data_IF_649432547791
#
_entry.id   IF_649432547791
#
_cell.length_a   1.000
_cell.length_b   1.000
_cell.length_c   1.000
_cell.angle_alpha   90.00
_cell.angle_beta   90.00
_cell.angle_gamma   90.00
#
_symmetry.space_group_name_H-M   'P 1'
#
loop_
_entity.id
_entity.type
_entity.pdbx_description
1 polymer ?
#
# COMPACT_ATOMS: atom_id res chain seq x y z
N UNK A 1 -6.89 -10.85 29.33
CA UNK A 1 -5.82 -9.59 29.54
C UNK A 1 -6.64 -8.56 29.50
N UNK A 2 -6.53 -7.88 30.66
CA UNK A 2 -7.00 -6.64 30.23
C UNK A 2 -6.75 -6.06 29.26
N UNK A 3 -7.40 -5.25 28.14
CA UNK A 3 -7.10 -4.72 27.16
C UNK A 3 -6.26 -3.54 27.13
N UNK A 4 -5.48 -3.11 26.11
CA UNK A 4 -4.24 -1.97 26.54
C UNK A 4 -4.94 -0.73 26.16
N UNK A 5 -4.44 0.76 26.77
CA UNK A 5 -4.82 1.58 26.19
C UNK A 5 -4.95 1.77 24.89
N UNK A 6 -4.07 0.84 23.93
CA UNK A 6 -3.98 1.10 22.35
C UNK A 6 -5.64 0.44 21.63
N UNK A 7 -5.52 -0.63 22.59
CA UNK A 7 -6.89 -1.33 21.77
C UNK A 7 -8.01 -0.33 22.11
N UNK A 8 -8.18 0.32 23.54
CA UNK A 8 -9.09 1.25 23.70
C UNK A 8 -9.51 2.63 22.89
N UNK A 9 -8.41 2.93 22.55
CA UNK A 9 -8.11 4.34 21.82
C UNK A 9 -8.73 3.75 20.71
N UNK A 10 -8.08 2.80 19.99
CA UNK A 10 -8.45 2.46 18.71
C UNK A 10 -10.26 2.44 18.20
N UNK A 11 -10.81 1.68 19.43
CA UNK A 11 -12.46 1.72 18.90
C UNK A 11 -13.07 3.16 18.67
N UNK A 12 -13.39 4.25 19.47
CA UNK A 12 -13.59 5.31 18.98
C UNK A 12 -13.19 5.88 17.57
N UNK A 13 -11.64 5.59 17.16
CA UNK A 13 -11.11 6.18 15.89
C UNK A 13 -11.84 5.38 14.66
N UNK A 14 -11.84 3.75 15.41
CA UNK A 14 -12.34 3.19 13.79
C UNK A 14 -13.97 3.55 14.04
N UNK A 15 -14.76 3.83 15.28
CA UNK A 15 -16.09 4.44 14.98
C UNK A 15 -16.18 5.59 13.98
N UNK A 16 -15.52 6.38 14.33
CA UNK A 16 -15.73 7.95 13.64
C UNK A 16 -15.12 7.47 12.18
N UNK A 17 -13.63 7.08 11.78
CA UNK A 17 -13.87 6.46 10.66
C UNK A 17 -14.63 5.53 9.56
N UNK A 18 -15.57 4.86 10.30
CA UNK A 18 -16.32 4.37 9.80
C UNK A 18 -17.99 4.62 9.12
N UNK A 19 -18.16 5.68 10.27
CA UNK A 19 -19.22 6.57 9.93
C UNK A 19 -18.70 7.99 9.00
N UNK A 20 -17.41 8.34 8.68
CA UNK A 20 -17.09 9.17 7.73
C UNK A 20 -17.36 7.83 6.19
N UNK A 21 -16.85 6.93 6.69
CA UNK A 21 -16.65 5.88 5.05
C UNK A 21 -18.16 5.97 4.51
N UNK A 22 -19.32 5.42 6.04
CA UNK A 22 -20.42 5.43 5.36
C UNK A 22 -21.37 6.49 4.57
N UNK A 23 -20.92 7.90 5.25
CA UNK A 23 -21.36 9.01 4.88
C UNK A 23 -20.90 9.15 3.24
N UNK A 24 -19.38 8.80 3.23
CA UNK A 24 -18.97 8.97 1.75
C UNK A 24 -19.41 8.31 0.32
N UNK A 25 -20.16 7.08 1.14
CA UNK A 25 -20.55 5.95 0.28
C UNK A 25 -22.27 6.25 -0.10
N UNK A 26 -22.62 7.14 0.63
CA UNK A 26 -24.00 7.78 0.22
C UNK A 26 -24.08 8.62 -0.82
N UNK A 27 -23.07 9.11 -0.85
CA UNK A 27 -23.02 9.78 -2.52
C UNK A 27 -22.32 10.31 -3.96
N UNK A 28 -22.24 8.37 -4.13
CA UNK A 28 -21.23 8.03 -4.58
C UNK A 28 -20.83 8.79 -6.27
N UNK A 29 -21.94 9.22 -7.12
CA UNK A 29 -22.19 9.67 -8.14
C UNK A 29 -21.47 11.19 -7.87
N UNK A 30 -22.09 11.87 -7.27
CA UNK A 30 -21.69 13.76 -6.74
C UNK A 30 -20.18 13.25 -6.25
N UNK A 31 -19.68 12.51 -5.64
CA UNK A 31 -18.17 12.81 -5.54
C UNK A 31 -17.44 12.00 -6.51
N UNK A 32 -17.58 11.29 -7.31
CA UNK A 32 -17.14 10.76 -8.35
C UNK A 32 -16.86 12.13 -9.45
N UNK A 33 -18.14 12.72 -9.51
CA UNK A 33 -18.37 13.86 -10.64
C UNK A 33 -17.24 15.52 -9.55
N UNK A 34 -16.96 15.33 -8.66
CA UNK A 34 -16.53 16.29 -8.02
C UNK A 34 -14.96 15.67 -8.24
N UNK A 35 -14.25 14.70 -7.78
CA UNK A 35 -13.31 13.86 -8.10
C UNK A 35 -12.76 14.00 -9.34
N UNK A 36 -13.48 13.79 -10.61
CA UNK A 36 -13.03 14.14 -11.99
C UNK A 36 -12.58 15.92 -12.36
N UNK A 37 -13.22 16.48 -11.78
CA UNK A 37 -13.18 18.11 -11.76
C UNK A 37 -12.00 18.42 -11.05
N UNK A 38 -11.55 17.33 -10.28
CA UNK A 38 -10.21 18.12 -9.12
C UNK A 38 -9.33 17.69 -10.17
N UNK A 39 -9.82 16.30 -10.44
CA UNK A 39 -8.53 15.73 -11.00
C UNK A 39 -7.66 16.43 -12.69
N UNK A 40 -9.00 16.82 -12.82
CA UNK A 40 -8.77 17.81 -14.57
C UNK A 40 -8.30 19.08 -14.47
N UNK A 41 -8.75 20.07 -12.88
CA UNK A 41 -8.05 20.90 -12.68
C UNK A 41 -6.71 20.79 -12.43
N UNK A 42 -6.28 20.28 -11.95
CA UNK A 42 -5.09 19.73 -11.95
C UNK A 42 -4.33 19.25 -13.16
N UNK A 43 -4.46 18.57 -13.95
CA UNK A 43 -3.88 17.82 -15.00
C UNK A 43 -3.96 18.42 -16.07
N UNK A 44 -5.03 20.07 -16.42
CA UNK A 44 -5.10 20.22 -17.73
C UNK A 44 -3.51 21.11 -18.05
N UNK A 45 -2.63 21.47 -17.17
CA UNK A 45 -1.53 22.20 -17.77
C UNK A 45 -0.44 20.64 -17.72
N UNK A 46 -0.49 19.79 -17.21
CA UNK A 46 0.63 18.92 -17.85
C UNK A 46 0.44 18.66 -19.24
N UNK A 47 1.94 17.84 -19.56
CA UNK A 47 1.92 17.41 -20.84
C UNK A 47 1.04 16.63 -21.91
N UNK A 48 0.46 15.50 -20.65
CA UNK A 48 -0.62 15.04 -20.78
C UNK A 48 -1.91 15.35 -21.22
N UNK A 49 -2.44 16.54 -20.42
CA UNK A 49 -3.16 17.21 -20.15
C UNK A 49 -3.33 18.10 -21.84
N UNK A 50 -2.21 18.66 -21.58
CA UNK A 50 -2.19 19.74 -23.13
C UNK A 50 -2.86 18.52 -24.36
N UNK A 51 -1.74 17.42 -24.44
CA UNK A 51 -1.77 16.12 -25.72
C UNK A 51 -2.97 15.58 -25.95
N UNK A 52 -3.89 15.94 -24.63
CA UNK A 52 -5.34 15.31 -24.88
C UNK A 52 -6.47 16.51 -24.64
N UNK A 53 -6.13 18.03 -24.76
CA UNK A 53 -7.18 18.92 -24.67
C UNK A 53 -7.70 18.73 -23.16
N UNK A 54 -7.29 18.62 -22.23
CA UNK A 54 -7.62 18.27 -20.59
C UNK A 54 -8.05 20.17 -20.12
N UNK A 55 -9.37 20.26 -19.82
CA UNK A 55 -9.65 21.37 -19.48
C UNK A 55 -10.74 21.32 -17.97
N UNK A 56 -10.71 22.20 -17.05
CA UNK A 56 -11.38 22.34 -16.06
C UNK A 56 -13.21 22.57 -16.72
N UNK A 57 -13.77 21.99 -15.83
CA UNK A 57 -15.18 21.69 -16.29
C UNK A 57 -15.89 20.99 -17.56
N UNK A 58 -14.71 20.36 -18.29
CA UNK A 58 -15.35 18.93 -18.43
C UNK A 58 -16.14 18.05 -18.41
N UNK A 59 -17.27 17.14 -19.09
CA UNK A 59 -18.19 16.58 -18.42
C UNK A 59 -17.45 15.25 -18.70
N UNK A 60 -17.97 14.21 -17.93
CA UNK A 60 -17.24 12.74 -17.93
C UNK A 60 -17.68 12.48 -19.59
N UNK A 61 -18.63 12.44 -20.50
CA UNK A 61 -18.18 12.00 -22.01
C UNK A 61 -17.50 12.90 -22.89
N UNK A 62 -16.82 14.67 -22.53
CA UNK A 62 -15.98 14.83 -22.76
C UNK A 62 -14.35 14.59 -22.30
N UNK A 63 -14.35 14.20 -21.70
CA UNK A 63 -12.69 13.63 -21.19
C UNK A 63 -13.00 12.01 -21.77
N UNK A 64 -13.75 11.39 -21.80
CA UNK A 64 -13.86 10.12 -22.35
C UNK A 64 -13.72 10.44 -23.89
N UNK A 65 -14.50 11.37 -24.66
CA UNK A 65 -13.84 11.23 -26.11
C UNK A 65 -12.62 12.11 -26.32
N UNK A 66 -11.56 13.06 -25.26
CA UNK A 66 -10.75 13.39 -25.31
C UNK A 66 -9.73 12.17 -25.14
N UNK A 67 -9.50 11.58 -23.85
CA UNK A 67 -8.84 10.75 -23.50
C UNK A 67 -8.96 9.29 -24.00
N UNK A 68 -8.96 8.16 -24.98
CA UNK A 68 -9.17 7.18 -25.74
C UNK A 68 -8.63 6.23 -24.28
N UNK A 69 -9.28 5.08 -24.20
CA UNK A 69 -8.62 3.90 -23.30
C UNK A 69 -7.30 3.36 -24.43
N UNK A 70 -6.73 3.50 -23.68
CA UNK A 70 -4.89 2.79 -23.40
C UNK A 70 -4.49 1.45 -22.63
N UNK A 71 -3.92 0.93 -23.29
CA UNK A 71 -2.76 -0.05 -22.42
C UNK A 71 -1.45 0.39 -21.73
N UNK A 72 -0.80 0.04 -21.25
CA UNK A 72 0.68 0.49 -20.57
C UNK A 72 1.29 1.14 -21.80
N UNK A 73 1.72 0.42 -23.14
CA UNK A 73 2.55 0.98 -24.22
C UNK A 73 1.85 2.06 -24.78
N UNK A 74 0.64 2.45 -25.07
CA UNK A 74 0.15 3.70 -25.22
C UNK A 74 0.45 4.66 -24.49
N UNK A 75 0.99 4.64 -22.75
CA UNK A 75 1.13 5.50 -21.92
C UNK A 75 3.25 5.69 -22.20
N UNK A 76 3.17 4.59 -21.95
CA UNK A 76 4.71 4.83 -22.19
C UNK A 76 5.56 6.13 -22.95
N UNK A 77 5.33 6.64 -23.35
CA UNK A 77 5.87 8.13 -24.14
C UNK A 77 5.51 8.85 -22.95
N UNK A 78 4.97 9.18 -21.98
CA UNK A 78 4.58 10.08 -21.41
C UNK A 78 5.33 9.49 -19.72
N UNK A 79 5.02 8.28 -19.43
CA UNK A 79 5.90 7.62 -18.51
C UNK A 79 7.24 7.60 -18.79
N UNK A 80 7.86 7.61 -19.29
CA UNK A 80 9.00 7.33 -20.08
C UNK A 80 9.90 8.53 -19.80
N UNK A 81 9.01 9.92 -20.16
CA UNK A 81 9.39 11.49 -20.00
C UNK A 81 9.46 11.35 -18.26
N UNK A 82 8.68 11.22 -17.63
CA UNK A 82 8.32 11.23 -16.11
C UNK A 82 9.97 10.48 -15.54
N UNK A 83 10.03 9.31 -15.89
CA UNK A 83 11.31 8.02 -15.13
C UNK A 83 12.60 8.98 -15.69
N UNK A 84 12.57 9.95 -16.59
CA UNK A 84 13.92 10.74 -16.89
C UNK A 84 13.94 11.97 -16.39
N UNK A 85 12.81 12.36 -14.92
CA UNK A 85 13.17 13.22 -14.09
C UNK A 85 12.35 14.70 -15.28
N UNK A 86 11.69 14.85 -16.21
CA UNK A 86 10.92 15.92 -16.88
C UNK A 86 9.03 15.82 -15.74
N UNK A 87 9.29 17.19 -15.31
CA UNK A 87 8.34 17.08 -14.38
C UNK A 87 7.05 17.77 -15.37
N UNK A 88 5.59 17.56 -14.36
CA UNK A 88 4.63 18.35 -15.01
C UNK A 88 3.87 17.33 -16.80
N UNK A 89 4.69 16.14 -16.42
CA UNK A 89 4.48 15.22 -17.75
C UNK A 89 2.77 14.34 -17.35
N UNK A 90 2.70 13.68 -16.79
CA UNK A 90 1.01 13.36 -16.24
C UNK A 90 0.31 13.38 -14.92
N UNK A 91 1.13 14.20 -14.01
CA UNK A 91 0.80 14.93 -12.79
C UNK A 91 1.89 16.39 -12.58
N UNK A 92 0.88 17.10 -11.88
CA UNK A 92 1.61 18.60 -12.12
C UNK A 92 3.07 17.96 -10.68
N UNK A 93 4.35 18.31 -11.15
CA UNK A 93 5.74 18.42 -10.23
C UNK A 93 6.48 16.93 -10.84
N UNK A 94 7.02 16.45 -10.32
CA UNK A 94 7.25 15.40 -10.30
C UNK A 94 7.26 14.47 -9.50
N UNK A 95 6.91 13.01 -10.03
CA UNK A 95 6.73 12.08 -8.51
C UNK A 95 7.78 11.42 -7.40
N UNK A 96 7.03 11.62 -6.74
CA UNK A 96 8.17 11.36 -5.12
C UNK A 96 9.00 9.60 -5.60
N UNK A 97 8.42 8.79 -6.19
CA UNK A 97 8.27 7.68 -6.87
C UNK A 97 7.76 7.08 -7.70
N UNK A 98 8.56 6.28 -8.63
CA UNK A 98 7.92 4.89 -9.54
C UNK A 98 7.87 3.97 -8.78
N UNK A 99 6.39 3.06 -8.36
CA UNK A 99 6.28 1.85 -8.16
C UNK A 99 6.66 1.04 -9.73
N UNK A 100 7.43 -0.25 -9.18
CA UNK A 100 7.70 -1.24 -10.41
C UNK A 100 7.32 -2.60 -10.39
N UNK A 101 6.38 -2.66 -11.27
CA UNK A 101 5.77 -4.11 -11.26
C UNK A 101 5.91 -5.18 -11.59
N UNK A 102 6.01 -6.37 -11.70
CA UNK A 102 6.43 -7.84 -12.44
C UNK A 102 5.43 -7.72 -13.36
N UNK A 103 5.77 -7.07 -14.69
CA UNK A 103 5.71 -7.19 -15.81
C UNK A 103 5.80 -8.31 -16.39
N UNK A 104 5.22 -9.45 -16.42
CA UNK A 104 4.72 -10.90 -17.37
C UNK A 104 5.40 -10.88 -18.66
N UNK A 105 4.67 -9.59 -19.40
CA UNK A 105 5.18 -10.14 -21.13
C UNK A 105 5.75 -9.04 -21.84
N UNK A 106 5.97 -7.24 -20.81
CA UNK A 106 6.33 -6.25 -21.72
C UNK A 106 7.78 -5.82 -20.55
N UNK A 107 8.00 -6.55 -19.87
CA UNK A 107 9.20 -5.98 -18.96
C UNK A 107 8.50 -5.18 -17.64
N UNK A 108 9.52 -4.31 -16.93
CA UNK A 108 9.15 -3.57 -15.70
C UNK A 108 8.25 -2.42 -16.26
N UNK A 109 6.98 -2.37 -15.42
CA UNK A 109 6.56 -0.98 -15.40
C UNK A 109 6.30 0.06 -14.74
N UNK A 110 6.74 1.37 -15.13
CA UNK A 110 6.45 2.03 -13.95
C UNK A 110 5.18 2.93 -13.79
N UNK A 111 4.93 2.61 -12.25
CA UNK A 111 3.81 3.74 -12.20
C UNK A 111 4.18 4.93 -10.88
N UNK A 112 3.62 5.89 -11.84
CA UNK A 112 4.52 7.30 -10.59
C UNK A 112 3.18 7.38 -9.46
N UNK A 113 4.15 7.46 -8.16
CA UNK A 113 3.32 7.84 -6.79
C UNK A 113 3.67 9.26 -6.42
N UNK A 114 2.90 9.65 -6.85
CA UNK A 114 3.02 11.35 -6.06
C UNK A 114 2.61 11.73 -4.85
N UNK A 115 2.89 13.39 -4.26
CA UNK A 115 2.41 13.59 -3.09
C UNK A 115 1.11 13.40 -3.29
N UNK A 116 0.35 13.68 -3.67
CA UNK A 116 -1.33 13.69 -3.42
C UNK A 116 -2.32 12.14 -3.42
N UNK A 117 -0.93 11.18 -4.44
CA UNK A 117 -1.89 10.02 -4.49
C UNK A 117 -1.11 9.06 -3.03
N UNK A 118 -0.17 9.37 -2.44
CA UNK A 118 0.59 8.45 -1.27
C UNK A 118 -0.73 8.51 -0.15
N UNK A 119 -1.42 9.83 0.09
CA UNK A 119 -2.46 8.99 1.04
C UNK A 119 -3.43 8.33 0.83
N UNK A 120 -3.57 8.21 -0.42
CA UNK A 120 -4.63 7.08 -1.10
C UNK A 120 -4.21 5.59 -0.50
N UNK A 121 -2.74 5.14 -0.59
CA UNK A 121 -2.30 4.15 -0.36
C UNK A 121 -2.08 3.74 1.10
N UNK A 122 -1.47 4.61 1.63
CA UNK A 122 -1.25 4.39 2.87
C UNK A 122 -3.12 4.68 4.08
N UNK A 123 -3.72 5.59 3.99
CA UNK A 123 -5.30 5.91 4.45
C UNK A 123 -5.84 4.42 3.96
N UNK A 124 -6.31 3.84 2.34
CA UNK A 124 -6.94 2.40 2.37
C UNK A 124 -6.27 1.24 3.26
N UNK A 125 -4.83 1.04 3.44
CA UNK A 125 -4.90 -0.17 4.67
C UNK A 125 -5.00 -0.17 5.94
N UNK A 126 -4.82 1.61 6.87
CA UNK A 126 -5.37 1.89 7.24
C UNK A 126 -6.59 1.74 7.64
N UNK A 127 -7.84 2.25 7.06
CA UNK A 127 -9.07 2.70 6.88
C UNK A 127 -9.66 0.92 6.87
N UNK A 128 -8.97 0.25 6.21
CA UNK A 128 -9.19 -1.51 5.95
C UNK A 128 -9.48 -2.07 7.46
N UNK A 129 -8.43 -2.18 8.11
CA UNK A 129 -8.17 -2.37 9.49
C UNK A 129 -9.32 -1.55 10.76
N UNK A 130 -9.39 0.03 10.34
CA UNK A 130 -10.18 0.64 11.29
C UNK A 130 -11.81 -0.24 10.84
N UNK A 131 -12.18 -0.37 10.12
CA UNK A 131 -13.63 -0.95 9.10
C UNK A 131 -13.53 -2.27 10.31
N UNK A 132 -12.60 -3.25 9.89
CA UNK A 132 -12.04 -4.54 10.45
C UNK A 132 -12.73 -4.35 12.21
N UNK A 133 -11.89 -3.11 12.68
CA UNK A 133 -12.01 -3.12 15.10
C UNK A 133 -13.78 -2.56 14.79
N UNK A 134 -14.43 -1.90 13.56
CA UNK A 134 -15.43 -0.76 14.14
C UNK A 134 -16.72 -2.16 13.67
N UNK A 135 -16.56 -3.34 12.72
CA UNK A 135 -17.20 -4.17 12.71
C UNK A 135 -17.48 -5.57 13.48
N UNK A 136 -16.25 -5.95 13.92
CA UNK A 136 -15.96 -6.98 14.90
C UNK A 136 -15.72 -6.59 16.62
N UNK A 137 -16.21 -5.23 16.86
CA UNK A 137 -15.61 -5.06 17.82
C UNK A 137 -14.24 -5.30 18.71
N UNK A 138 -13.60 -5.70 17.66
CA UNK A 138 -12.47 -6.11 18.22
C UNK A 138 -10.91 -5.21 17.74
N UNK A 139 -10.26 -5.11 19.11
CA UNK A 139 -9.07 -4.37 18.49
C UNK A 139 -7.95 -4.63 19.23
N UNK A 140 -7.84 -6.18 19.16
CA UNK A 140 -7.08 -6.45 20.20
C UNK A 140 -5.53 -7.48 19.18
N UNK A 141 -5.70 -6.79 18.05
CA UNK A 141 -4.54 -6.76 17.51
C UNK A 141 -3.45 -6.20 17.50
N UNK A 142 -3.87 -5.19 17.89
CA UNK A 142 -3.19 -4.00 17.77
C UNK A 142 -2.16 -4.08 19.32
N UNK A 143 -2.44 -4.60 20.27
CA UNK A 143 -1.47 -4.54 21.57
C UNK A 143 -0.49 -5.89 21.04
N UNK A 144 -0.09 -6.63 20.15
CA UNK A 144 1.00 -7.27 20.01
C UNK A 144 1.45 -6.77 18.34
N UNK A 145 2.28 -8.16 18.30
CA UNK A 145 3.07 -7.76 17.30
C UNK A 145 2.38 -7.70 15.85
N UNK A 146 2.60 -7.10 14.64
CA UNK A 146 2.26 -7.76 13.58
C UNK A 146 3.19 -7.87 12.35
N UNK A 147 3.35 -8.95 11.74
CA UNK A 147 4.31 -8.93 10.64
C UNK A 147 3.34 -8.63 8.95
N UNK A 148 4.57 -8.17 8.15
CA UNK A 148 3.91 -7.90 6.95
C UNK A 148 4.66 -8.41 6.18
N UNK A 149 4.70 -9.48 5.20
CA UNK A 149 5.26 -10.36 4.31
C UNK A 149 5.19 -9.78 3.17
N UNK A 150 6.07 -8.92 2.85
CA UNK A 150 6.08 -7.93 1.76
C UNK A 150 7.64 -8.12 0.49
N UNK A 151 7.58 -7.21 -0.39
CA UNK A 151 8.63 -7.15 -1.17
C UNK A 151 9.73 -6.12 -0.48
N UNK A 152 11.03 -7.04 -1.03
CA UNK A 152 12.22 -5.59 -0.07
C UNK A 152 11.58 -4.30 -0.26
N UNK A 153 11.96 -3.53 0.99
CA UNK A 153 11.53 -2.53 0.59
C UNK A 153 13.04 -1.65 0.47
N UNK A 154 13.81 -2.24 -0.26
CA UNK A 154 15.15 -1.05 -0.87
C UNK A 154 14.76 -0.64 -2.24
N UNK A 155 14.76 0.71 -1.92
CA UNK A 155 14.56 1.50 -3.01
C UNK A 155 16.02 1.95 -3.83
N UNK A 156 15.96 2.04 -5.28
CA UNK A 156 16.74 2.54 -6.46
C UNK A 156 16.21 3.80 -6.84
N UNK A 157 17.44 4.16 -7.92
CA UNK A 157 16.76 5.26 -8.47
C UNK A 157 16.44 4.94 -10.33
N UNK A 158 15.75 5.98 -10.68
CA UNK A 158 15.99 6.17 -12.31
C UNK A 158 17.02 6.63 -12.53
N UNK A 159 16.55 6.56 -14.33
CA UNK A 159 17.64 7.37 -14.46
C UNK A 159 17.35 9.02 -14.46
N UNK A 160 16.29 9.27 -14.22
CA UNK A 160 15.64 10.88 -13.77
C UNK A 160 16.41 11.46 -12.18
N UNK A 161 16.75 9.76 -11.67
CA UNK A 161 16.94 10.65 -10.28
C UNK A 161 15.52 10.20 -9.22
N UNK A 162 14.57 9.54 -9.96
CA UNK A 162 13.50 9.93 -8.36
C UNK A 162 13.79 7.89 -8.31
N UNK A 163 13.10 7.97 -6.82
CA UNK A 163 13.44 6.81 -6.08
C UNK A 163 12.09 5.66 -6.55
N UNK A 164 12.77 4.63 -7.18
CA UNK A 164 11.85 3.67 -7.45
C UNK A 164 12.19 2.33 -6.59
N UNK A 165 10.39 1.48 -6.32
CA UNK A 165 10.55 0.63 -5.82
C UNK A 165 9.32 -0.33 -5.74
N UNK A 166 9.10 -2.07 -5.01
CA UNK A 166 7.48 -2.10 -5.08
C UNK A 166 6.72 -1.50 -4.13
N UNK A 167 5.76 -1.05 -4.64
CA UNK A 167 5.02 -0.39 -3.79
C UNK A 167 4.91 -0.43 -2.38
N UNK A 168 4.88 -1.87 -1.95
CA UNK A 168 4.77 -2.40 -0.61
C UNK A 168 5.89 -2.07 -0.16
N UNK A 169 7.05 -1.88 -0.73
CA UNK A 169 8.83 -1.09 0.16
C UNK A 169 8.42 0.25 0.08
N UNK A 170 7.74 1.00 -0.91
CA UNK A 170 7.49 2.43 -0.44
C UNK A 170 6.51 2.84 0.31
N UNK A 171 5.81 2.24 0.67
CA UNK A 171 4.85 2.18 1.76
C UNK A 171 4.99 1.91 2.70
N UNK A 172 5.72 1.08 3.22
CA UNK A 172 7.37 0.84 4.42
C UNK A 172 7.96 2.05 4.84
N UNK A 173 8.25 2.97 4.17
CA UNK A 173 8.95 4.29 4.16
C UNK A 173 7.84 5.23 5.08
N UNK A 174 6.74 5.00 4.99
CA UNK A 174 5.66 6.26 5.11
C UNK A 174 5.04 5.67 6.26
N UNK A 175 5.35 4.81 6.76
CA UNK A 175 4.59 4.25 8.51
C UNK A 175 5.21 5.33 9.19
N UNK A 176 4.00 5.83 9.99
CA UNK A 176 4.54 6.98 11.48
C UNK A 176 5.00 5.90 12.78
N UNK A 177 6.64 6.24 12.95
CA UNK A 177 7.40 5.64 14.06
C UNK A 177 6.86 4.96 15.08
N UNK A 178 5.39 5.36 15.54
CA UNK A 178 4.57 4.63 16.72
C UNK A 178 3.99 3.51 16.44
N UNK A 179 3.62 3.56 14.98
CA UNK A 179 3.22 1.99 14.38
C UNK A 179 4.35 1.19 14.46
N UNK A 180 5.65 1.73 13.86
CA UNK A 180 7.15 1.19 13.84
C UNK A 180 7.26 -0.39 14.96
N UNK A 181 7.09 -0.05 16.25
CA UNK A 181 7.25 -0.99 17.41
C UNK A 181 6.98 -2.21 17.53
N UNK A 182 5.56 -2.68 16.73
CA UNK A 182 5.26 -3.34 16.89
C UNK A 182 4.95 -4.31 15.23
N UNK A 183 5.73 -4.29 14.68
CA UNK A 183 5.64 -4.16 13.03
C UNK A 183 7.12 -4.94 13.10
N UNK A 184 6.83 -5.93 12.33
CA UNK A 184 7.67 -6.82 11.76
C UNK A 184 7.33 -7.58 10.48
N UNK A 185 8.58 -7.92 9.84
CA UNK A 185 9.97 -7.92 10.18
C UNK A 185 10.90 -7.19 10.17
N UNK A 186 11.91 -6.94 10.63
CA UNK A 186 12.93 -5.45 10.48
C UNK A 186 13.49 -5.35 8.91
N UNK A 187 13.79 -4.05 8.53
CA UNK A 187 14.39 -3.72 7.62
C UNK A 187 15.05 -4.51 6.58
N UNK A 188 16.38 -5.34 7.83
CA UNK A 188 17.13 -6.23 7.52
C UNK A 188 16.87 -7.16 7.01
N UNK A 189 16.26 -7.96 7.62
CA UNK A 189 15.56 -9.40 7.13
C UNK A 189 14.50 -9.25 6.18
N UNK A 190 13.59 -8.33 5.40
CA UNK A 190 12.87 -7.83 4.52
C UNK A 190 13.82 -7.57 3.47
N UNK A 191 14.76 -7.31 4.03
CA UNK A 191 16.04 -6.93 2.26
C UNK A 191 16.98 -8.47 2.06
N UNK A 192 16.26 -9.19 2.92
CA UNK A 192 17.24 -10.69 2.49
C UNK A 192 17.31 -11.61 1.32
N UNK A 193 18.05 -11.79 0.47
CA UNK A 193 17.64 -12.34 -0.81
C UNK A 193 18.58 -13.70 -0.94
N UNK A 194 18.50 -15.31 -1.53
CA UNK A 194 16.89 -15.07 -1.58
C UNK A 194 15.80 -15.06 -0.71
N UNK A 195 14.77 -15.77 -1.24
CA UNK A 195 13.76 -16.04 -0.59
C UNK A 195 13.30 -16.95 0.70
N UNK A 196 14.59 -18.00 0.43
CA UNK A 196 14.46 -19.00 1.66
C UNK A 196 15.25 -18.11 3.21
N UNK A 197 16.12 -17.19 2.56
CA UNK A 197 17.59 -16.65 3.37
C UNK A 197 15.97 -15.39 4.27
N UNK A 198 15.37 -15.29 3.41
CA UNK A 198 14.41 -14.07 4.09
C UNK A 198 13.47 -14.75 5.02
N UNK A 199 12.97 -16.23 4.44
CA UNK A 199 11.97 -16.69 5.32
C UNK A 199 12.67 -17.30 6.89
N UNK A 200 13.50 -17.50 6.69
CA UNK A 200 14.66 -18.29 8.07
C UNK A 200 14.62 -16.83 8.71
N UNK A 201 15.28 -15.48 8.17
CA UNK A 201 15.50 -14.53 8.66
C UNK A 201 14.39 -14.07 9.77
N UNK A 202 12.87 -13.85 8.98
CA UNK A 202 11.16 -13.61 9.35
C UNK A 202 11.09 -15.13 10.69
N UNK A 203 10.99 -16.25 10.58
CA UNK A 203 11.18 -16.81 11.84
C UNK A 203 11.98 -16.80 12.81
N UNK A 204 13.34 -16.70 12.54
CA UNK A 204 13.87 -16.51 13.73
C UNK A 204 13.70 -15.12 14.80
N UNK A 205 13.07 -13.57 13.87
CA UNK A 205 13.02 -12.71 14.13
C UNK A 205 11.10 -13.02 15.24
N UNK A 206 10.94 -13.58 14.65
CA UNK A 206 9.24 -13.44 15.37
C UNK A 206 8.95 -14.94 15.80
N UNK A 207 9.29 -16.12 16.18
CA UNK A 207 8.82 -17.40 16.34
C UNK A 207 8.97 -17.26 18.00
N UNK A 208 9.08 -16.20 18.78
CA UNK A 208 8.79 -16.05 20.23
C UNK A 208 8.54 -14.84 20.73
N UNK A 209 7.56 -14.17 19.43
CA UNK A 209 6.87 -12.64 19.89
C UNK A 209 5.16 -13.35 19.78
N UNK A 210 4.67 -12.01 20.69
CA UNK A 210 3.26 -12.20 20.83
C UNK A 210 2.63 -11.62 19.21
N UNK A 211 2.75 -12.49 18.13
CA UNK A 211 2.04 -12.22 16.38
C UNK A 211 0.29 -12.17 16.46
N UNK A 212 -0.27 -11.67 16.23
CA UNK A 212 -1.69 -11.28 16.73
C UNK A 212 -2.17 -10.70 15.12
N UNK A 213 -1.66 -10.29 14.30
CA UNK A 213 -1.73 -9.95 12.58
C UNK A 213 -0.83 -10.37 11.96
N UNK A 214 -0.95 -10.97 10.34
CA UNK A 214 -0.16 -11.29 9.26
C UNK A 214 -0.56 -10.55 8.21
N UNK A 215 0.19 -9.57 7.45
CA UNK A 215 -0.18 -9.29 6.21
C UNK A 215 0.85 -9.79 5.11
N UNK A 216 -0.09 -10.83 3.92
CA UNK A 216 1.23 -11.09 2.88
C UNK A 216 0.02 -11.29 2.17
N UNK A 217 0.87 -11.92 0.53
CA UNK A 217 0.81 -13.05 -0.07
C UNK A 217 0.34 -14.30 0.29
N UNK A 218 -1.10 -15.34 0.14
CA UNK A 218 -1.58 -16.05 1.17
C UNK A 218 -0.27 -17.19 0.12
N UNK A 219 0.76 -17.21 -0.70
CA UNK A 219 1.37 -18.44 -0.82
C UNK A 219 2.81 -17.91 -0.44
N UNK A 220 3.00 -16.91 0.64
CA UNK A 220 4.40 -16.30 0.67
C UNK A 220 3.80 -16.59 2.66
N UNK A 221 2.95 -16.43 2.97
CA UNK A 221 2.04 -16.82 4.30
C UNK A 221 2.40 -18.41 4.60
N UNK A 222 1.95 -18.76 3.43
CA UNK A 222 2.22 -20.48 3.85
C UNK A 222 3.42 -20.90 4.22
N UNK A 223 4.18 -20.71 3.31
CA UNK A 223 6.14 -21.02 3.18
C UNK A 223 6.18 -20.00 4.49
N UNK A 224 5.96 -19.39 4.85
CA UNK A 224 6.43 -19.20 6.50
C UNK A 224 6.22 -19.85 7.31
N UNK A 225 4.29 -20.14 7.25
CA UNK A 225 4.11 -20.91 8.31
C UNK A 225 4.56 -22.06 8.53
N UNK A 226 4.79 -22.93 7.59
CA UNK A 226 5.48 -23.74 7.06
C UNK A 226 7.15 -23.99 7.40
N UNK A 227 7.99 -23.34 7.50
CA UNK A 227 9.29 -22.82 7.89
C UNK A 227 9.17 -22.55 9.53
N UNK A 228 8.23 -21.69 9.52
CA UNK A 228 7.73 -21.91 11.26
C UNK A 228 7.81 -23.11 12.55
N UNK A 229 6.27 -23.89 11.51
CA UNK A 229 6.46 -25.36 12.12
C UNK A 229 7.45 -26.25 12.29
N UNK A 230 8.48 -26.34 11.55
CA UNK A 230 9.49 -26.88 10.80
C UNK A 230 10.53 -26.66 12.10
N UNK A 231 10.74 -25.15 12.78
CA UNK A 231 11.50 -24.64 12.92
C UNK A 231 11.42 -24.77 14.60
N UNK A 232 10.50 -24.77 14.95
CA UNK A 232 9.47 -24.88 15.93
C UNK A 232 8.87 -26.13 16.98
N UNK A 233 9.33 -27.27 15.81
CA UNK A 233 8.30 -28.08 16.09
C UNK A 233 7.09 -28.31 16.39
N UNK A 234 6.51 -27.43 16.57
CA UNK A 234 5.19 -27.57 16.66
C UNK A 234 4.12 -27.70 15.69
N UNK A 235 2.87 -28.27 15.99
CA UNK A 235 1.90 -28.94 15.67
C UNK A 235 0.74 -27.90 14.84
N UNK A 236 0.52 -26.79 15.38
CA UNK A 236 0.45 -25.57 14.67
C UNK A 236 0.11 -24.45 14.44
N UNK A 237 -0.06 -23.41 13.76
CA UNK A 237 0.61 -21.85 14.41
C UNK A 237 -0.07 -21.62 15.52
N UNK A 238 -1.21 -22.11 16.09
CA UNK A 238 -1.83 -21.56 17.52
C UNK A 238 -0.61 -22.02 18.47
N UNK A 239 -0.15 -22.82 18.22
CA UNK A 239 0.52 -23.44 19.59
C UNK A 239 1.81 -22.47 19.85
N UNK A 240 2.60 -21.76 18.71
CA UNK A 240 3.22 -20.56 18.46
C UNK A 240 2.95 -19.64 19.06
N UNK A 241 2.13 -18.89 17.84
CA UNK A 241 1.10 -17.96 18.58
C UNK A 241 -0.07 -17.77 18.86
N UNK A 242 -0.55 -18.12 20.51
CA UNK A 242 -2.02 -18.67 20.70
C UNK A 242 -2.83 -17.04 20.53
N UNK A 243 -2.36 -15.99 20.34
CA UNK A 243 -2.71 -14.78 20.21
C UNK A 243 -3.27 -14.54 19.06
N UNK A 244 -2.63 -15.47 18.16
CA UNK A 244 -2.88 -14.95 16.79
C UNK A 244 -4.58 -15.07 16.07
N UNK A 245 -4.96 -13.73 15.17
CA UNK A 245 -6.07 -13.12 14.95
C UNK A 245 -6.35 -13.30 13.88
N UNK A 246 -5.42 -12.14 12.99
CA UNK A 246 -6.02 -11.94 11.69
C UNK A 246 -5.06 -12.32 10.81
N UNK A 247 -5.22 -12.64 9.91
CA UNK A 247 -4.75 -12.87 8.14
C UNK A 247 -5.30 -11.72 7.15
N UNK A 248 -4.63 -10.59 6.49
CA UNK A 248 -5.20 -10.03 5.78
C UNK A 248 -4.62 -9.93 4.18
#
# INVERSE_FOLDING_TARGET
CPMSLKSLLSRPIARISAARETKKAGEPHARQSRLLQDLLKRAQNTAFGRDHGLQSGMTLEQFQAAVPIRDYEGLKPWVDRAVKGEADVLWPGLPDYFCKTSGTTSGAKFIPITPDSMPNHTGSARNALLQYIHNSKNARFVDGKMIFLQGSPKLSNTDGGILMGRLSGIVAHHIPDYLQANRLPSFEANCKEPWEAKVNAIVEETKNEDLRLISGIPSWVQNYFERLLEVTGAANVKEVFPNFELFV
#
